data_IF_021189944662
#
_entry.id   IF_021189944662
#
_cell.length_a   1.000
_cell.length_b   1.000
_cell.length_c   1.000
_cell.angle_alpha   90.00
_cell.angle_beta   90.00
_cell.angle_gamma   90.00
#
_symmetry.space_group_name_H-M   'P 1'
#
loop_
_entity.id
_entity.type
_entity.pdbx_description
1 polymer ?
#
# COMPACT_ATOMS: atom_id res chain seq x y z
N UNK A 1 -4.88 -3.37 -8.78
CA UNK A 1 -4.59 -3.28 -7.57
C UNK A 1 -3.64 -4.59 -7.36
N UNK A 2 -2.92 -4.17 -6.33
CA UNK A 2 -1.58 -5.23 -6.03
C UNK A 2 -1.30 -5.66 -4.34
N UNK A 3 -1.42 -6.76 -4.09
CA UNK A 3 -1.19 -7.51 -2.57
C UNK A 3 0.30 -7.84 -2.13
N UNK A 4 0.82 -7.43 -1.48
CA UNK A 4 2.32 -8.08 -0.69
C UNK A 4 2.21 -8.36 0.57
N UNK A 5 2.23 -9.23 1.17
CA UNK A 5 2.40 -10.02 2.39
C UNK A 5 3.83 -10.26 2.83
N UNK A 6 4.34 -9.63 3.70
CA UNK A 6 5.90 -9.70 4.50
C UNK A 6 5.58 -10.19 6.00
N UNK A 7 6.53 -10.69 6.70
CA UNK A 7 6.63 -10.67 8.16
C UNK A 7 7.47 -9.82 8.60
N UNK A 8 6.57 -9.68 9.95
CA UNK A 8 7.19 -8.40 11.02
C UNK A 8 8.30 -9.21 11.19
N UNK A 9 9.73 -8.20 11.63
CA UNK A 9 10.77 -8.68 12.47
C UNK A 9 10.29 -9.12 13.84
N UNK A 10 11.02 -9.78 14.20
CA UNK A 10 10.63 -10.66 15.42
C UNK A 10 11.26 -9.56 16.45
N UNK A 11 10.06 -9.14 17.53
CA UNK A 11 10.34 -8.51 18.58
C UNK A 11 9.54 -7.06 18.77
N UNK A 12 9.49 -6.38 19.77
CA UNK A 12 8.94 -4.81 20.14
C UNK A 12 10.08 -3.62 19.04
N UNK A 13 9.03 -3.90 17.68
CA UNK A 13 9.71 -2.44 16.63
C UNK A 13 8.64 -1.20 16.23
N UNK A 14 9.01 -0.24 16.60
CA UNK A 14 8.20 0.60 16.21
C UNK A 14 7.13 0.97 15.08
N UNK A 15 6.40 1.07 14.57
CA UNK A 15 5.85 1.69 13.37
C UNK A 15 6.48 2.31 12.36
N UNK A 16 7.71 3.17 12.93
CA UNK A 16 8.52 3.92 12.00
C UNK A 16 9.37 3.10 11.69
N UNK A 17 9.58 2.06 12.25
CA UNK A 17 10.87 1.39 12.12
C UNK A 17 10.38 -0.01 10.81
N UNK A 18 9.34 -0.40 11.22
CA UNK A 18 8.61 -1.15 10.41
C UNK A 18 8.58 -0.64 8.99
N UNK A 19 7.77 0.68 8.78
CA UNK A 19 7.44 1.08 7.51
C UNK A 19 9.05 1.60 6.82
N UNK A 20 9.96 1.92 8.09
CA UNK A 20 11.33 2.08 7.18
C UNK A 20 12.12 0.87 6.71
N UNK A 21 12.10 -0.35 7.48
CA UNK A 21 12.26 -1.44 6.68
C UNK A 21 11.62 -2.41 5.84
N UNK A 22 10.08 -1.68 5.50
CA UNK A 22 9.26 -2.01 4.69
C UNK A 22 9.85 -1.56 3.37
N UNK A 23 9.75 -0.05 3.13
CA UNK A 23 10.13 0.51 2.25
C UNK A 23 11.81 0.23 1.32
N UNK A 24 12.75 -0.42 2.55
CA UNK A 24 14.03 -0.99 2.32
C UNK A 24 13.68 -2.25 1.48
N UNK A 25 13.01 -3.38 2.12
CA UNK A 25 12.74 -4.28 1.32
C UNK A 25 12.40 -4.28 -0.39
N UNK A 26 13.43 -5.72 -0.80
CA UNK A 26 13.35 -5.45 -2.34
C UNK A 26 11.81 -5.79 -2.89
N UNK A 27 10.83 -6.40 -1.99
CA UNK A 27 9.41 -6.55 -2.60
C UNK A 27 8.70 -5.30 -3.03
N UNK A 28 9.32 -3.85 -1.97
CA UNK A 28 8.59 -2.42 -1.81
C UNK A 28 9.52 -1.49 -3.69
N UNK A 29 10.28 -2.30 -4.09
CA UNK A 29 11.22 -1.75 -5.58
C UNK A 29 10.08 -2.21 -6.55
N UNK A 30 8.84 -1.89 -6.95
CA UNK A 30 7.85 -1.88 -7.98
C UNK A 30 7.10 -0.31 -8.41
N UNK A 31 7.43 -0.50 -9.69
CA UNK A 31 7.06 0.98 -9.91
C UNK A 31 5.66 1.02 -10.29
N UNK A 32 4.68 -0.40 -10.52
CA UNK A 32 3.76 -0.79 -10.78
C UNK A 32 2.75 -0.40 -11.85
N UNK A 33 3.87 0.09 -13.16
CA UNK A 33 3.56 0.52 -14.00
C UNK A 33 4.22 -0.33 -15.58
N UNK A 34 4.47 -1.89 -15.23
CA UNK A 34 5.08 -2.72 -16.07
C UNK A 34 5.52 -4.26 -15.03
N UNK A 35 6.57 -4.59 -15.04
CA UNK A 35 7.16 -5.78 -15.41
C UNK A 35 7.40 -6.64 -13.57
N UNK A 36 7.08 -5.50 -12.35
CA UNK A 36 6.94 -6.13 -11.21
C UNK A 36 8.26 -5.18 -10.49
N UNK A 37 8.43 -6.20 -9.67
CA UNK A 37 9.34 -6.05 -8.83
C UNK A 37 11.03 -5.81 -9.19
N UNK A 38 12.12 -4.91 -9.26
CA UNK A 38 13.56 -5.03 -9.92
C UNK A 38 14.26 -4.33 -8.61
N UNK A 39 15.44 -5.22 -8.74
CA UNK A 39 16.40 -5.03 -7.82
C UNK A 39 16.67 -3.51 -7.97
N UNK A 40 17.12 -3.01 -9.18
CA UNK A 40 17.77 -1.59 -8.82
C UNK A 40 16.66 -0.79 -9.36
N UNK A 41 15.83 -1.03 -9.19
CA UNK A 41 14.74 0.26 -9.48
C UNK A 41 14.36 1.19 -8.30
N UNK A 42 14.21 2.24 -8.85
CA UNK A 42 14.43 3.60 -8.58
C UNK A 42 13.21 4.44 -8.10
N UNK A 43 11.97 3.77 -8.66
CA UNK A 43 10.73 4.43 -9.15
C UNK A 43 9.91 3.05 -7.54
N UNK A 44 8.77 4.00 -7.35
CA UNK A 44 7.90 3.31 -6.58
C UNK A 44 6.22 3.69 -6.72
N UNK A 45 5.48 3.14 -7.55
CA UNK A 45 4.44 3.77 -8.30
C UNK A 45 4.69 4.66 -8.96
N UNK A 46 3.97 6.18 -8.86
CA UNK A 46 4.35 7.73 -9.34
C UNK A 46 5.10 8.11 -8.81
N UNK A 47 6.24 7.86 -7.40
CA UNK A 47 7.41 8.59 -6.79
C UNK A 47 8.50 8.00 -7.08
N UNK A 48 9.24 8.81 -6.95
CA UNK A 48 10.97 8.00 -6.71
C UNK A 48 10.84 7.75 -5.20
N UNK A 49 10.90 6.53 -5.11
CA UNK A 49 11.86 5.71 -4.32
C UNK A 49 12.24 6.44 -3.29
N UNK A 50 13.20 7.31 -3.60
CA UNK A 50 14.35 7.85 -2.64
C UNK A 50 12.97 9.11 -1.58
N UNK A 51 11.94 9.35 -2.11
CA UNK A 51 11.38 10.81 -1.86
C UNK A 51 10.19 9.77 -0.35
N UNK A 52 10.07 8.20 -0.86
CA UNK A 52 9.00 7.67 0.08
C UNK A 52 9.78 6.98 1.54
N UNK A 53 9.47 7.89 2.37
CA UNK A 53 10.04 7.91 3.63
C UNK A 53 9.07 7.21 4.58
N UNK A 54 9.37 6.88 5.58
CA UNK A 54 8.36 6.15 6.85
C UNK A 54 7.08 8.07 6.83
N UNK A 55 7.80 9.23 7.21
CA UNK A 55 7.43 10.36 7.82
C UNK A 55 5.93 10.87 6.81
N UNK A 56 6.36 10.42 5.81
CA UNK A 56 5.29 10.56 4.60
C UNK A 56 3.70 9.71 4.68
N UNK A 57 3.98 9.15 5.56
CA UNK A 57 2.37 8.40 5.63
C UNK A 57 1.55 8.93 6.71
N UNK A 58 0.97 8.86 6.78
CA UNK A 58 -0.64 9.32 7.76
C UNK A 58 -0.87 7.76 8.64
N UNK A 59 -0.90 7.73 9.29
CA UNK A 59 -1.93 6.91 10.37
C UNK A 59 -3.12 6.95 10.54
N UNK A 60 -3.95 6.05 9.94
CA UNK A 60 -5.62 6.33 9.08
C UNK A 60 -6.46 5.06 10.34
N UNK A 61 -7.64 5.35 9.91
CA UNK A 61 -8.38 4.71 11.03
C UNK A 61 -8.98 3.53 10.04
N UNK A 62 -9.24 2.30 10.73
CA UNK A 62 -9.80 1.35 10.30
C UNK A 62 -10.94 1.58 9.19
N UNK A 63 -11.72 2.19 9.39
CA UNK A 63 -12.96 2.75 9.00
C UNK A 63 -12.95 3.56 7.86
N UNK A 64 -12.01 4.51 7.66
CA UNK A 64 -11.54 5.19 6.86
C UNK A 64 -10.63 4.90 5.99
N UNK A 65 -10.09 4.14 5.85
CA UNK A 65 -8.96 3.54 4.85
C UNK A 65 -10.13 1.92 4.32
N UNK A 66 -11.51 1.78 5.15
CA UNK A 66 -11.94 0.47 4.51
C UNK A 66 -13.12 1.53 3.59
N UNK A 67 -13.78 2.71 4.11
CA UNK A 67 -14.37 3.98 2.91
C UNK A 67 -13.59 3.97 1.85
N UNK A 68 -12.72 4.63 1.85
CA UNK A 68 -11.32 4.90 0.28
C UNK A 68 -11.29 3.49 -0.26
N UNK A 69 -10.89 2.20 0.45
CA UNK A 69 -10.57 0.88 -0.83
C UNK A 69 -12.21 0.84 -1.39
N UNK A 70 -13.48 0.64 -1.04
CA UNK A 70 -14.53 0.57 -1.02
C UNK A 70 -15.17 1.77 -2.04
N UNK A 71 -14.51 3.07 -2.20
CA UNK A 71 -14.72 4.10 -3.06
C UNK A 71 -14.27 3.63 -4.64
N UNK A 72 -13.08 3.23 -4.42
CA UNK A 72 -11.99 2.61 -5.46
C UNK A 72 -12.52 1.52 -5.82
N UNK A 73 -12.62 0.81 -5.33
CA UNK A 73 -13.49 -0.94 -5.45
C UNK A 73 -14.59 -0.76 -6.60
N UNK A 74 -15.48 0.38 -6.09
CA UNK A 74 -16.55 0.74 -6.80
C UNK A 74 -16.99 1.62 -8.10
N UNK A 75 -15.11 2.13 -7.93
CA UNK A 75 -15.45 3.15 -9.27
C UNK A 75 -16.13 3.10 -10.18
N UNK A 76 -16.59 1.98 -10.80
CA UNK A 76 -16.40 1.45 -11.73
C UNK A 76 -17.89 0.49 -12.09
N UNK A 77 -18.60 0.47 -10.70
CA UNK A 77 -20.17 0.17 -10.45
C UNK A 77 -19.38 -1.10 -9.82
N UNK A 78 -21.04 -2.32 -9.83
CA UNK A 78 -21.15 -3.27 -8.83
C UNK A 78 -20.03 -4.15 -9.04
N UNK A 79 -19.22 -4.65 -7.72
CA UNK A 79 -18.24 -6.01 -8.18
C UNK A 79 -18.82 -7.14 -8.33
N UNK A 80 -18.84 -8.33 -8.90
CA UNK A 80 -19.13 -9.27 -8.56
C UNK A 80 -18.87 -10.21 -7.98
N UNK A 81 -19.65 -11.44 -7.21
CA UNK A 81 -20.24 -11.27 -5.92
C UNK A 81 -18.38 -12.11 -5.31
N UNK A 82 -18.03 -12.99 -6.65
CA UNK A 82 -16.94 -13.90 -6.28
C UNK A 82 -15.86 -13.29 -6.17
N UNK A 83 -15.33 -11.97 -6.89
CA UNK A 83 -14.25 -10.72 -6.94
C UNK A 83 -14.46 -10.14 -4.68
N UNK A 84 -15.94 -9.60 -5.11
CA UNK A 84 -16.59 -9.01 -3.78
C UNK A 84 -16.17 -10.22 -2.70
N UNK A 85 -16.08 -11.18 -2.34
CA UNK A 85 -15.68 -12.02 -1.51
C UNK A 85 -13.85 -12.34 -1.57
N UNK A 86 -13.69 -12.23 -2.70
CA UNK A 86 -11.88 -12.31 -2.69
C UNK A 86 -11.38 -10.93 -1.80
N UNK A 87 -12.23 -9.75 -2.04
CA UNK A 87 -11.74 -8.61 -2.01
C UNK A 87 -11.99 -8.42 -0.25
N UNK A 88 -13.06 -9.33 0.32
CA UNK A 88 -13.29 -9.07 1.33
C UNK A 88 -12.61 -9.89 2.52
N UNK A 89 -11.96 -10.92 2.36
CA UNK A 89 -10.69 -12.15 3.13
C UNK A 89 -9.43 -11.12 2.58
N UNK A 90 -8.95 -10.75 1.58
CA UNK A 90 -7.69 -10.90 1.57
C UNK A 90 -7.74 -8.99 1.41
N UNK A 91 -8.39 -8.05 1.67
CA UNK A 91 -8.27 -6.64 2.04
C UNK A 91 -9.36 -6.17 3.48
N UNK A 92 -10.40 -6.38 2.96
CA UNK A 92 -11.44 -5.80 4.19
C UNK A 92 -11.31 -6.33 5.80
N UNK A 93 -10.66 -7.41 5.66
CA UNK A 93 -10.63 -8.47 7.09
C UNK A 93 -9.26 -8.04 7.72
N UNK A 94 -8.78 -7.33 6.97
CA UNK A 94 -7.34 -7.13 7.38
C UNK A 94 -7.19 -6.03 7.57
N UNK A 95 -7.69 -4.93 7.08
CA UNK A 95 -8.15 -3.73 7.46
C UNK A 95 -8.72 -3.89 9.14
N UNK A 96 -9.77 -4.60 9.38
CA UNK A 96 -10.61 -5.12 10.47
C UNK A 96 -9.90 -5.30 11.08
N UNK A 97 -9.05 -6.38 10.96
CA UNK A 97 -7.99 -7.07 12.03
C UNK A 97 -6.48 -6.13 12.37
N UNK A 98 -6.39 -5.58 11.83
CA UNK A 98 -4.65 -4.38 11.87
C UNK A 98 -4.72 -3.26 13.10
N UNK A 99 -3.50 -3.78 13.89
CA UNK A 99 -3.07 -2.79 14.94
C UNK A 99 -3.15 -1.63 14.28
N UNK A 100 -2.36 -1.52 13.01
CA UNK A 100 -2.36 -0.15 12.40
C UNK A 100 -2.61 0.14 11.32
N UNK A 101 -2.84 1.17 10.52
CA UNK A 101 -2.54 0.64 9.34
C UNK A 101 -2.74 2.65 8.63
N UNK A 102 -1.46 2.42 7.56
CA UNK A 102 -0.62 3.89 7.04
C UNK A 102 -0.91 3.68 5.84
N UNK A 103 -1.45 4.88 5.43
CA UNK A 103 -2.06 5.56 4.53
C UNK A 103 -0.97 6.68 3.76
N UNK A 104 -0.25 6.30 2.52
CA UNK A 104 0.62 7.05 1.79
C UNK A 104 -0.48 8.18 0.80
N UNK A 105 -0.62 9.24 1.35
CA UNK A 105 -1.77 10.26 1.03
C UNK A 105 -0.68 11.25 0.28
N UNK A 106 -0.59 10.83 -0.86
CA UNK A 106 0.30 11.56 -2.17
C UNK A 106 0.99 11.97 -1.78
N UNK A 107 2.22 12.06 -2.47
CA UNK A 107 3.33 13.19 -2.22
C UNK A 107 3.79 14.55 -3.01
N UNK A 108 2.74 15.14 -3.68
CA UNK A 108 2.74 16.10 -4.62
C UNK A 108 3.30 15.62 -5.58
N UNK A 109 3.31 16.85 -6.82
CA UNK A 109 3.91 16.67 -8.12
C UNK A 109 5.17 16.56 -8.28
N UNK A 110 6.21 17.07 -7.60
CA UNK A 110 7.19 17.27 -6.77
C UNK A 110 8.01 16.05 -6.80
N UNK A 111 7.14 14.78 -6.24
CA UNK A 111 7.96 13.46 -5.82
C UNK A 111 7.65 12.44 -6.79
N UNK A 112 7.28 12.78 -7.81
CA UNK A 112 7.35 12.03 -9.20
C UNK A 112 7.78 11.80 -10.33
N UNK A 113 8.44 10.76 -10.73
CA UNK A 113 9.30 10.52 -11.64
C UNK A 113 8.71 10.91 -13.01
N UNK A 114 9.39 10.72 -14.08
CA UNK A 114 9.42 11.05 -15.03
C UNK A 114 8.07 10.86 -15.85
N UNK A 115 7.47 9.58 -15.30
CA UNK A 115 6.14 8.63 -15.66
C UNK A 115 4.96 8.95 -14.46
N UNK A 116 5.51 9.75 -13.54
CA UNK A 116 4.50 9.98 -12.73
C UNK A 116 2.79 10.09 -12.03
N UNK A 117 2.36 11.24 -12.90
CA UNK A 117 1.17 11.60 -13.75
C UNK A 117 1.07 10.44 -14.33
N UNK A 118 1.15 8.99 -14.68
CA UNK A 118 0.68 8.28 -15.62
C UNK A 118 -1.15 8.01 -14.85
N UNK A 119 -0.85 7.33 -13.54
CA UNK A 119 -1.78 6.87 -12.88
C UNK A 119 -2.55 7.85 -12.30
N UNK A 120 -4.03 8.15 -13.11
CA UNK A 120 -4.95 9.06 -12.86
C UNK A 120 -5.15 9.25 -10.97
N UNK A 121 -5.03 7.80 -10.49
CA UNK A 121 -5.12 6.97 -8.77
C UNK A 121 -3.76 5.97 -8.47
N UNK A 122 -3.27 6.82 -7.33
CA UNK A 122 -2.59 5.83 -6.73
C UNK A 122 -2.92 6.05 -5.06
N UNK A 123 -3.30 4.70 -4.67
CA UNK A 123 -3.93 4.92 -3.23
C UNK A 123 -2.82 3.39 -2.23
N UNK A 124 -1.61 3.95 -1.77
CA UNK A 124 -1.03 2.91 -0.51
C UNK A 124 -1.41 2.85 0.45
N UNK A 125 -1.64 1.38 1.06
CA UNK A 125 -1.90 0.84 2.10
C UNK A 125 -0.85 0.35 3.40
N UNK A 126 -0.38 0.62 4.42
CA UNK A 126 0.30 -0.39 5.03
C UNK A 126 -0.25 -1.04 5.83
N UNK A 127 -0.91 -2.09 6.18
CA UNK A 127 -1.79 -2.46 7.11
C UNK A 127 -0.57 -3.37 8.18
N UNK A 128 -0.28 -2.75 9.30
CA UNK A 128 0.30 -4.26 10.50
C UNK A 128 -0.73 -4.83 10.74
N UNK A 129 0.15 -6.54 11.19
CA UNK A 129 -1.43 -7.66 12.11
C UNK A 129 -0.37 -7.97 12.88
N UNK A 130 0.25 -7.30 14.15
CA UNK A 130 0.54 -8.00 14.95
C UNK A 130 0.45 -9.32 15.72
N UNK A 131 -0.73 -9.64 15.63
CA UNK A 131 -1.51 -10.98 16.31
C UNK A 131 -0.63 -12.45 15.08
N UNK A 132 -0.20 -11.53 13.57
CA UNK A 132 0.05 -12.87 12.69
C UNK A 132 1.09 -12.63 12.13
N UNK A 133 2.19 -12.06 12.91
CA UNK A 133 3.53 -11.16 12.77
C UNK A 133 3.33 -10.89 11.13
N UNK A 134 2.18 -9.79 10.59
CA UNK A 134 2.30 -9.59 9.12
C UNK A 134 2.13 -8.55 9.33
N UNK A 135 3.25 -7.84 7.98
CA UNK A 135 2.62 -6.54 7.51
C UNK A 135 2.54 -6.59 5.74
N UNK A 136 0.94 -6.23 5.44
CA UNK A 136 0.52 -6.05 3.97
C UNK A 136 0.71 -4.60 3.55
N UNK A 137 1.73 -4.92 2.35
CA UNK A 137 1.70 -3.62 1.67
C UNK A 137 0.24 -3.69 0.76
N UNK A 138 -0.43 -2.97 0.53
CA UNK A 138 -1.78 -2.79 -0.57
C UNK A 138 -1.47 -1.67 -1.70
N UNK A 139 -1.40 -2.07 -2.69
CA UNK A 139 -1.61 -0.69 -3.87
C UNK A 139 -3.28 -1.00 -4.77
N UNK A 140 -3.40 0.30 -4.67
CA UNK A 140 -4.39 0.40 -5.70
C UNK A 140 -4.18 1.27 -6.49
N UNK A 141 -3.64 1.55 -8.06
CA UNK A 141 -3.65 1.85 -9.07
C UNK A 141 -4.56 2.08 -10.06
N UNK A 142 -4.81 2.79 -11.07
CA UNK A 142 -6.14 2.81 -12.67
C UNK A 142 -5.09 3.64 -12.96
N UNK A 143 -5.64 3.90 -14.05
CA UNK A 143 -4.52 4.12 -15.73
C UNK A 143 -5.56 4.70 -16.08
#
# INVERSE_FOLDING_TARGET
MSIKHLRLPAGPVGDRDLLAALIGHEQFRDAYAGAGVHPDETRHGSYWLSLVTPDVYETVSREKSAHVLREWVNQYGDVPADLAAELEREVFDRVRRADHVFYLNGLGEEAFHDWGGVHDQFHEFVITDRSTGRITLLVATDD
#
